data_IF_688380275139
#
_entry.id   IF_688380275139
#
_cell.length_a   1.000
_cell.length_b   1.000
_cell.length_c   1.000
_cell.angle_alpha   90.00
_cell.angle_beta   90.00
_cell.angle_gamma   90.00
#
_symmetry.space_group_name_H-M   'P 1'
#
loop_
_entity.id
_entity.type
_entity.pdbx_description
1 polymer ?
#
# COMPACT_ATOMS: atom_id res chain seq x y z
N UNK A 1 -22.10 -16.41 -6.57
CA UNK A 1 -21.54 -15.78 -5.66
C UNK A 1 -21.81 -14.44 -5.09
N UNK A 2 -21.87 -14.21 -3.98
CA UNK A 2 -22.81 -13.09 -3.74
C UNK A 2 -22.03 -11.77 -4.18
N UNK A 3 -22.30 -10.95 -5.17
CA UNK A 3 -22.25 -9.47 -5.29
C UNK A 3 -21.98 -8.64 -3.93
N UNK A 4 -20.51 -8.09 -4.45
CA UNK A 4 -20.19 -7.40 -3.20
C UNK A 4 -21.20 -6.28 -3.43
N UNK A 5 -22.08 -5.51 -2.21
CA UNK A 5 -22.61 -4.54 -2.29
C UNK A 5 -21.69 -3.32 -2.54
N UNK A 6 -22.04 -2.46 -3.11
CA UNK A 6 -21.56 -1.30 -3.61
C UNK A 6 -20.77 -0.39 -2.03
N UNK A 7 -21.84 -0.68 -1.05
CA UNK A 7 -21.12 -0.19 0.63
C UNK A 7 -20.14 -1.10 0.79
N UNK A 8 -19.31 -2.00 0.54
CA UNK A 8 -18.37 -2.74 0.73
C UNK A 8 -17.18 -2.25 0.26
N UNK A 9 -16.97 -1.80 -1.20
CA UNK A 9 -15.97 -1.43 -1.88
C UNK A 9 -15.15 0.06 -1.25
N UNK A 10 -13.95 -0.14 -1.38
CA UNK A 10 -13.11 1.05 -1.22
C UNK A 10 -12.66 1.64 -2.79
N UNK A 11 -12.55 1.01 -3.77
CA UNK A 11 -12.51 1.39 -4.69
C UNK A 11 -13.28 0.54 -5.74
N UNK A 12 -13.41 1.36 -7.17
CA UNK A 12 -14.35 0.16 -8.08
C UNK A 12 -13.09 1.51 -9.44
N UNK A 13 -12.88 0.70 -9.72
CA UNK A 13 -12.01 1.11 -11.17
C UNK A 13 -13.07 0.31 -12.24
N UNK A 14 -13.17 1.22 -13.35
CA UNK A 14 -14.11 1.20 -14.47
C UNK A 14 -13.85 1.52 -15.72
N UNK A 15 -13.45 0.46 -16.68
CA UNK A 15 -12.17 0.48 -18.18
C UNK A 15 -10.76 1.68 -17.71
N UNK A 16 -10.37 1.24 -17.08
CA UNK A 16 -9.22 2.05 -16.52
C UNK A 16 -8.21 1.99 -17.76
N UNK A 17 -7.60 2.88 -18.31
CA UNK A 17 -6.44 2.80 -19.06
C UNK A 17 -5.46 3.70 -18.46
N UNK A 18 -4.12 3.82 -18.43
CA UNK A 18 -2.91 4.38 -18.28
C UNK A 18 -1.99 4.10 -19.45
N UNK A 19 -1.20 5.26 -19.78
CA UNK A 19 0.08 5.80 -20.89
C UNK A 19 0.90 6.28 -19.93
N UNK A 20 2.16 5.68 -19.99
CA UNK A 20 3.26 6.34 -19.88
C UNK A 20 4.51 6.61 -20.72
N UNK A 21 5.48 7.55 -21.07
CA UNK A 21 6.35 7.57 -22.25
C UNK A 21 5.79 6.95 -23.65
N UNK A 22 4.21 7.42 -23.77
CA UNK A 22 3.66 6.88 -24.86
C UNK A 22 3.41 5.36 -24.94
N UNK A 23 3.68 4.11 -23.68
CA UNK A 23 3.40 2.93 -23.76
C UNK A 23 2.23 2.87 -23.10
N UNK A 24 1.43 1.81 -23.31
CA UNK A 24 0.24 1.61 -22.55
C UNK A 24 0.83 0.62 -21.21
N UNK A 25 0.79 1.26 -20.12
CA UNK A 25 1.00 -0.11 -19.13
C UNK A 25 -0.20 -0.52 -18.16
N UNK A 26 -1.28 0.22 -18.32
CA UNK A 26 -2.67 -0.56 -17.87
C UNK A 26 -4.24 -0.42 -19.11
N UNK A 27 -4.84 -1.19 -19.08
CA UNK A 27 -5.63 -1.78 -20.20
C UNK A 27 -7.25 -1.88 -19.51
N UNK A 28 -7.83 -1.53 -19.84
CA UNK A 28 -9.30 -1.63 -19.61
C UNK A 28 -9.48 -2.81 -17.91
N UNK A 29 -8.85 -2.00 -17.60
CA UNK A 29 -8.71 -2.21 -15.69
C UNK A 29 -10.26 -2.39 -15.24
N UNK A 30 -11.15 -3.53 -14.93
CA UNK A 30 -12.18 -3.56 -14.73
C UNK A 30 -11.81 -3.71 -13.14
N UNK A 31 -12.42 -3.61 -11.90
CA UNK A 31 -11.99 -4.34 -10.48
C UNK A 31 -12.65 -3.42 -8.91
N UNK A 32 -13.10 -4.22 -8.27
CA UNK A 32 -13.32 -4.05 -7.02
C UNK A 32 -12.23 -4.29 -6.31
N UNK A 33 -11.88 -2.95 -5.48
CA UNK A 33 -11.00 -3.40 -4.14
C UNK A 33 -12.04 -3.26 -2.63
N UNK A 34 -12.18 -4.57 -2.13
CA UNK A 34 -12.88 -4.35 -0.99
C UNK A 34 -12.78 -3.83 0.34
N UNK A 35 -12.85 -2.91 1.12
CA UNK A 35 -12.87 -1.98 2.17
C UNK A 35 -12.60 -3.34 3.45
N UNK A 36 -11.73 -2.38 4.55
CA UNK A 36 -11.03 -3.01 5.55
C UNK A 36 -10.24 -4.41 5.26
N UNK A 37 -10.12 -4.94 3.85
CA UNK A 37 -9.10 -6.13 3.79
C UNK A 37 -8.01 -6.34 3.29
N UNK A 38 -7.31 -6.96 3.12
CA UNK A 38 -5.84 -6.55 2.30
C UNK A 38 -5.83 -7.32 0.77
N UNK A 39 -5.71 -6.45 -0.04
CA UNK A 39 -5.81 -6.73 -1.66
C UNK A 39 -4.57 -6.76 -1.49
N UNK A 40 -4.39 -8.19 -2.30
CA UNK A 40 -2.58 -7.90 -2.73
C UNK A 40 -2.63 -8.34 -4.41
N UNK A 41 -2.11 -7.27 -5.19
CA UNK A 41 -1.70 -7.28 -6.39
C UNK A 41 -0.24 -7.71 -6.61
N UNK A 42 -0.72 -8.90 -7.29
CA UNK A 42 0.32 -9.66 -8.10
C UNK A 42 0.54 -9.63 -9.23
N UNK A 43 2.27 -10.15 -9.89
CA UNK A 43 1.98 -10.39 -11.07
C UNK A 43 3.68 -9.72 -11.44
N UNK A 44 4.31 -10.11 -12.70
CA UNK A 44 5.43 -10.04 -12.93
C UNK A 44 6.16 -8.50 -13.22
N UNK A 45 7.44 -8.12 -12.78
CA UNK A 45 7.95 -6.72 -12.78
C UNK A 45 7.81 -6.49 -14.21
N UNK A 46 7.56 -5.18 -13.94
CA UNK A 46 7.13 -4.13 -15.32
C UNK A 46 5.91 -4.32 -15.47
N UNK A 47 5.04 -5.03 -14.73
CA UNK A 47 3.44 -5.48 -15.57
C UNK A 47 2.67 -4.20 -15.37
N UNK A 48 2.95 -3.17 -14.21
CA UNK A 48 2.17 -1.90 -14.57
C UNK A 48 1.47 -1.82 -12.70
N UNK A 49 1.73 -2.88 -12.13
CA UNK A 49 1.57 -2.70 -10.16
C UNK A 49 1.99 -1.33 -9.83
N UNK A 50 2.80 -1.19 -9.92
CA UNK A 50 3.63 0.25 -9.44
C UNK A 50 2.29 1.51 -10.05
N UNK A 51 2.33 1.44 -11.02
CA UNK A 51 1.34 2.40 -12.01
C UNK A 51 0.01 2.05 -11.43
N UNK A 52 -0.85 1.24 -11.50
CA UNK A 52 -1.62 0.93 -10.59
C UNK A 52 -2.13 1.16 -9.34
N UNK A 53 -0.88 1.39 -8.03
CA UNK A 53 -1.08 1.81 -6.95
C UNK A 53 -1.23 3.49 -6.98
N UNK A 54 -0.65 4.13 -7.94
CA UNK A 54 -0.04 5.32 -7.93
C UNK A 54 -1.48 6.12 -8.60
N UNK A 55 -2.44 5.52 -9.49
CA UNK A 55 -3.85 5.99 -9.90
C UNK A 55 -4.62 5.88 -8.40
N UNK A 56 -4.34 4.92 -8.01
CA UNK A 56 -5.82 5.53 -6.67
C UNK A 56 -5.55 6.43 -5.58
N UNK A 57 -4.43 7.05 -5.37
CA UNK A 57 -4.12 8.04 -4.72
C UNK A 57 -3.87 9.60 -5.89
N UNK A 58 -3.83 8.91 -6.77
CA UNK A 58 -4.02 10.21 -7.81
C UNK A 58 -2.46 10.78 -8.05
N UNK A 59 -1.46 10.35 -7.65
CA UNK A 59 0.15 10.51 -8.28
C UNK A 59 -0.15 10.39 -9.81
N UNK A 60 -0.65 9.46 -9.97
CA UNK A 60 -0.60 9.75 -11.87
C UNK A 60 -2.43 9.64 -12.00
N UNK A 61 -2.95 10.59 -12.96
CA UNK A 61 -4.46 10.35 -13.49
C UNK A 61 -4.26 9.59 -14.64
N UNK A 62 -5.71 8.79 -14.81
CA UNK A 62 -5.87 7.55 -15.76
C UNK A 62 -6.11 8.53 -17.18
N UNK A 63 -5.68 7.75 -18.24
CA UNK A 63 -6.13 8.59 -19.29
C UNK A 63 -7.43 8.27 -19.89
N UNK A 64 -8.18 7.13 -19.41
CA UNK A 64 -9.41 6.76 -19.69
C UNK A 64 -10.08 5.72 -18.46
N UNK A 65 -11.39 5.94 -18.50
CA UNK A 65 -12.25 5.62 -17.45
C UNK A 65 -12.46 6.14 -16.27
N UNK A 66 -13.09 5.44 -15.17
CA UNK A 66 -13.15 6.24 -14.21
C UNK A 66 -12.93 5.33 -12.94
N UNK A 67 -11.99 6.00 -11.78
CA UNK A 67 -11.75 5.27 -10.63
C UNK A 67 -12.51 5.82 -9.42
N UNK A 68 -13.64 5.15 -8.71
CA UNK A 68 -14.09 5.82 -7.41
C UNK A 68 -13.55 5.28 -6.28
N UNK A 69 -13.42 6.29 -5.37
CA UNK A 69 -12.87 5.80 -4.21
C UNK A 69 -14.36 6.10 -3.23
N UNK A 70 -14.47 5.11 -2.50
CA UNK A 70 -15.75 5.49 -1.01
C UNK A 70 -16.80 6.18 -1.95
N UNK A 71 -17.26 5.56 -2.94
CA UNK A 71 -18.52 5.60 -4.14
C UNK A 71 -18.40 6.69 -4.98
N UNK A 72 -17.43 7.64 -4.71
CA UNK A 72 -17.13 8.74 -5.35
C UNK A 72 -16.05 9.59 -6.47
N UNK A 73 -16.12 9.73 -7.53
CA UNK A 73 -15.26 9.41 -8.41
C UNK A 73 -14.25 10.57 -7.89
N UNK A 74 -13.12 9.69 -7.84
CA UNK A 74 -11.89 10.24 -7.20
C UNK A 74 -11.23 11.91 -7.82
N UNK A 75 -11.35 12.25 -9.10
CA UNK A 75 -10.71 13.57 -9.66
C UNK A 75 -11.89 14.44 -8.83
N UNK A 76 -13.03 14.49 -8.13
CA UNK A 76 -14.02 15.12 -7.56
C UNK A 76 -13.21 15.28 -6.13
N UNK A 77 -12.10 14.61 -5.24
CA UNK A 77 -11.69 14.83 -4.02
C UNK A 77 -10.37 16.18 -4.60
N UNK A 78 -10.12 16.91 -3.26
CA UNK A 78 -8.82 17.87 -3.27
C UNK A 78 -7.44 16.72 -2.98
N UNK A 79 -7.01 16.77 -4.22
CA UNK A 79 -5.42 15.77 -4.14
C UNK A 79 -4.50 15.67 -3.01
N UNK A 80 -4.70 16.57 -1.96
CA UNK A 80 -4.51 16.59 -0.87
C UNK A 80 -5.07 16.17 0.21
N UNK A 81 -6.39 16.08 0.18
CA UNK A 81 -7.25 15.48 1.27
C UNK A 81 -7.06 13.76 0.46
N UNK A 82 -7.37 13.60 -0.33
CA UNK A 82 -6.94 12.20 -0.73
C UNK A 82 -6.13 11.72 -0.48
N UNK A 83 -4.77 12.08 -0.71
CA UNK A 83 -3.64 11.91 0.01
C UNK A 83 -3.33 11.26 1.24
N UNK A 84 -3.96 12.55 1.79
CA UNK A 84 -3.95 12.20 3.69
C UNK A 84 -4.74 10.84 3.50
N UNK A 85 -6.40 10.85 3.13
CA UNK A 85 -6.91 9.25 3.36
C UNK A 85 -6.49 7.67 2.65
N UNK A 86 -5.74 8.08 1.66
CA UNK A 86 -4.71 6.93 0.92
C UNK A 86 -3.33 7.45 0.94
N UNK A 87 -2.86 7.05 1.80
CA UNK A 87 -1.57 6.93 2.38
C UNK A 87 -0.65 6.14 0.94
N UNK A 88 0.54 6.46 0.93
CA UNK A 88 1.51 5.32 -0.20
C UNK A 88 2.78 5.19 0.51
N UNK A 89 3.04 4.22 0.55
CA UNK A 89 4.63 3.71 0.54
C UNK A 89 5.53 2.89 -0.35
N UNK A 90 6.32 3.78 -0.87
CA UNK A 90 7.00 3.67 -2.04
C UNK A 90 8.07 2.38 -1.90
N UNK A 91 8.70 1.40 -3.04
CA UNK A 91 9.52 0.38 -2.66
C UNK A 91 10.72 0.59 -1.80
N UNK A 92 11.36 1.99 -2.29
CA UNK A 92 12.70 2.64 -1.82
C UNK A 92 12.10 3.29 -0.53
N UNK A 93 13.01 3.07 0.78
CA UNK A 93 12.30 3.91 1.76
C UNK A 93 13.85 5.00 1.83
N UNK A 94 12.68 5.94 1.82
CA UNK A 94 13.38 7.68 1.43
C UNK A 94 13.11 8.17 2.85
N UNK A 95 14.49 8.63 3.23
CA UNK A 95 14.36 9.06 4.59
C UNK A 95 14.46 11.03 4.18
N UNK A 96 14.10 11.90 5.19
CA UNK A 96 14.57 12.97 4.99
C UNK A 96 15.40 12.92 6.24
N UNK A 97 15.93 14.41 5.56
CA UNK A 97 17.28 14.93 7.13
C UNK A 97 17.10 14.90 8.11
N UNK A 98 18.14 14.79 9.28
CA UNK A 98 17.57 14.54 10.58
C UNK A 98 16.85 13.27 11.15
N UNK A 99 16.56 13.46 12.34
CA UNK A 99 16.17 12.17 13.19
C UNK A 99 14.56 11.33 12.86
N UNK A 100 14.63 10.26 13.06
CA UNK A 100 13.04 9.86 13.33
C UNK A 100 12.09 10.72 13.78
N UNK A 101 12.12 11.17 14.43
CA UNK A 101 10.94 12.15 14.84
C UNK A 101 10.51 13.51 14.14
N UNK A 102 11.84 13.81 13.31
CA UNK A 102 11.57 14.67 12.12
C UNK A 102 11.16 14.13 11.25
N UNK A 103 11.31 13.20 10.75
CA UNK A 103 10.83 12.24 9.75
C UNK A 103 9.47 11.83 9.65
N UNK A 104 8.58 12.03 11.17
CA UNK A 104 7.44 11.76 11.74
C UNK A 104 6.55 13.04 11.34
N UNK A 105 7.10 14.41 11.90
CA UNK A 105 6.75 15.74 12.02
C UNK A 105 6.51 15.81 10.73
N UNK A 106 6.94 15.85 9.62
CA UNK A 106 6.36 16.46 8.34
C UNK A 106 5.19 15.83 7.85
N UNK A 107 4.79 14.51 8.34
CA UNK A 107 3.57 14.15 7.84
C UNK A 107 2.65 14.38 8.72
N UNK A 108 2.96 14.40 10.39
CA UNK A 108 1.84 15.32 11.41
C UNK A 108 1.29 16.78 10.40
N UNK A 109 2.96 17.62 10.47
CA UNK A 109 2.35 19.20 9.80
C UNK A 109 1.50 18.64 8.28
N UNK A 110 1.75 17.99 7.61
CA UNK A 110 0.87 17.59 6.30
C UNK A 110 -0.84 17.29 7.02
N UNK A 111 -0.88 16.64 8.15
CA UNK A 111 -2.33 15.62 8.59
C UNK A 111 -2.74 16.97 9.20
N UNK A 112 -2.00 18.13 9.18
CA UNK A 112 -2.40 19.13 10.63
C UNK A 112 -2.91 18.52 12.04
N UNK A 113 -1.49 17.91 12.37
CA UNK A 113 -1.71 17.70 13.90
C UNK A 113 -1.07 18.35 14.67
N UNK A 114 -1.51 18.71 15.62
CA UNK A 114 -1.54 19.82 16.69
C UNK A 114 -0.34 19.77 17.57
N UNK A 115 0.71 20.63 17.50
CA UNK A 115 1.79 20.20 18.41
C UNK A 115 1.30 19.33 19.87
N UNK A 116 0.70 19.33 20.57
CA UNK A 116 0.85 19.26 22.00
C UNK A 116 0.00 17.23 21.58
N UNK A 117 -0.59 17.09 20.50
CA UNK A 117 -0.80 15.86 20.22
C UNK A 117 -0.12 14.98 19.03
N UNK A 118 1.22 16.02 18.45
CA UNK A 118 2.43 15.52 18.00
C UNK A 118 3.13 14.01 18.35
N UNK A 119 3.52 13.97 20.06
CA UNK A 119 4.49 12.86 20.99
C UNK A 119 3.37 11.39 21.05
N UNK A 120 2.46 11.94 21.27
CA UNK A 120 1.83 10.62 21.61
C UNK A 120 1.01 9.94 20.36
N UNK A 121 1.00 10.67 19.19
CA UNK A 121 0.86 10.39 17.68
C UNK A 121 1.95 9.10 17.15
N UNK A 122 3.62 10.08 17.49
CA UNK A 122 4.68 9.52 17.19
C UNK A 122 4.80 8.44 17.67
N UNK A 123 4.54 8.06 19.04
CA UNK A 123 4.65 7.03 19.89
C UNK A 123 3.57 5.91 19.48
N UNK A 124 2.58 6.27 19.13
CA UNK A 124 1.23 5.18 18.65
C UNK A 124 2.12 4.64 17.22
N UNK A 125 2.35 5.51 16.28
CA UNK A 125 2.83 5.02 14.68
C UNK A 125 3.75 3.82 14.90
N UNK A 126 5.12 4.55 15.86
CA UNK A 126 6.04 3.84 16.06
C UNK A 126 5.75 1.91 16.99
N UNK A 127 4.72 2.53 17.69
CA UNK A 127 4.39 1.04 18.06
C UNK A 127 3.47 0.01 17.03
N UNK A 128 2.99 0.71 16.47
CA UNK A 128 2.12 0.04 15.14
C UNK A 128 3.22 -0.63 13.85
N UNK A 129 4.07 0.45 13.71
CA UNK A 129 5.43 -0.07 12.72
C UNK A 129 6.25 -0.98 13.85
N UNK A 130 6.02 -1.71 14.69
CA UNK A 130 7.12 -2.65 15.44
C UNK A 130 8.50 -1.55 15.32
N UNK A 131 8.49 -0.04 15.60
CA UNK A 131 9.32 0.28 16.31
C UNK A 131 10.10 0.92 17.41
N UNK A 132 10.93 0.44 17.93
CA UNK A 132 11.20 0.87 19.65
C UNK A 132 11.30 2.19 19.37
N UNK A 133 10.57 2.98 20.65
CA UNK A 133 10.70 4.69 20.99
C UNK A 133 11.59 5.46 20.88
N UNK A 134 12.74 4.52 21.45
CA UNK A 134 14.26 5.25 21.67
C UNK A 134 15.14 5.53 20.25
N UNK A 135 14.10 5.20 19.23
CA UNK A 135 14.61 5.66 17.90
C UNK A 135 14.27 7.00 17.05
N UNK A 136 13.67 7.59 18.21
CA UNK A 136 12.77 8.81 17.84
C UNK A 136 14.26 9.49 17.47
N UNK A 137 14.80 9.73 18.05
CA UNK A 137 16.17 10.55 18.33
C UNK A 137 16.89 10.19 17.44
N UNK A 138 17.03 8.81 16.75
CA UNK A 138 18.06 8.16 16.33
C UNK A 138 17.96 9.34 14.51
N UNK A 139 18.99 9.27 14.02
CA UNK A 139 19.43 9.83 12.75
C UNK A 139 19.03 9.30 11.87
N UNK A 140 17.71 9.10 10.67
CA UNK A 140 17.24 8.38 10.00
C UNK A 140 18.29 8.15 9.13
N UNK A 141 19.53 8.56 8.83
CA UNK A 141 20.19 7.58 8.20
C UNK A 141 21.00 6.24 8.40
N UNK A 142 21.23 6.27 10.02
CA UNK A 142 21.78 5.22 10.50
C UNK A 142 20.73 3.87 10.73
N UNK A 143 19.75 3.89 10.03
CA UNK A 143 18.67 2.94 10.46
C UNK A 143 19.19 2.31 9.47
N UNK A 144 18.89 0.59 9.82
CA UNK A 144 19.07 -0.35 8.92
C UNK A 144 17.72 0.00 7.77
N UNK A 145 18.03 -0.98 6.21
CA UNK A 145 17.10 -1.04 5.85
C UNK A 145 15.34 -1.55 5.83
N UNK A 146 15.22 -2.21 7.11
CA UNK A 146 14.13 -2.68 7.43
C UNK A 146 13.69 -1.64 8.28
N UNK A 147 14.80 -1.15 9.49
CA UNK A 147 14.19 0.32 10.35
C UNK A 147 13.94 1.13 9.02
N UNK A 148 14.45 1.69 8.23
CA UNK A 148 13.68 2.81 7.20
C UNK A 148 12.43 2.45 6.64
N UNK A 149 12.18 0.77 6.34
CA UNK A 149 11.16 0.75 6.14
C UNK A 149 9.76 0.62 6.66
N UNK A 150 10.12 0.45 8.18
CA UNK A 150 8.84 0.48 9.43
C UNK A 150 9.20 2.17 9.55
N UNK A 151 10.03 2.96 9.12
CA UNK A 151 9.50 4.13 9.74
C UNK A 151 8.73 5.07 8.32
N UNK A 152 8.97 4.85 7.20
CA UNK A 152 8.01 4.80 6.18
C UNK A 152 6.65 4.57 6.10
N UNK A 153 6.22 3.08 6.69
CA UNK A 153 5.16 2.63 7.30
C UNK A 153 4.66 3.56 8.27
N UNK A 154 5.22 4.04 9.22
CA UNK A 154 5.02 4.92 10.65
C UNK A 154 4.53 6.37 10.10
N UNK A 155 5.36 6.48 9.16
CA UNK A 155 4.88 8.30 8.40
C UNK A 155 3.83 8.21 7.70
N UNK A 156 3.15 6.96 7.07
CA UNK A 156 2.51 6.68 6.42
C UNK A 156 1.00 7.01 7.82
N UNK A 157 1.15 5.81 8.32
CA UNK A 157 0.34 6.05 9.19
C UNK A 157 0.21 7.53 10.43
N UNK A 158 0.88 8.39 10.41
CA UNK A 158 0.42 9.89 10.66
C UNK A 158 -0.70 10.48 10.23
N UNK A 159 -0.64 10.07 9.03
CA UNK A 159 -1.77 10.83 8.25
C UNK A 159 -3.42 10.20 8.91
N UNK A 160 -3.33 9.18 9.57
CA UNK A 160 -4.27 8.28 9.96
C UNK A 160 -5.09 7.67 8.74
N UNK A 161 -4.90 7.00 7.56
CA UNK A 161 -5.42 7.01 6.58
C UNK A 161 -6.47 5.93 6.67
N UNK A 162 -7.68 5.83 5.69
CA UNK A 162 -8.07 4.75 5.57
C UNK A 162 -7.74 3.79 4.76
N UNK A 163 -6.95 4.09 3.62
CA UNK A 163 -6.24 3.42 2.64
C UNK A 163 -4.77 3.39 2.89
N UNK A 164 -4.37 1.85 3.05
CA UNK A 164 -2.34 2.14 3.03
C UNK A 164 -1.85 1.48 1.39
N UNK A 165 -1.57 1.87 0.95
CA UNK A 165 -0.80 1.39 -0.90
C UNK A 165 0.60 1.56 -0.22
N UNK A 166 0.71 -0.20 -0.50
CA UNK A 166 2.51 -0.63 -0.26
C UNK A 166 3.11 -1.18 -1.77
N UNK A 167 4.11 -0.63 -2.04
CA UNK A 167 4.36 -0.53 -3.39
C UNK A 167 6.17 -1.88 -3.27
N UNK A 168 5.66 -3.32 -3.55
CA UNK A 168 7.42 -4.23 -3.15
C UNK A 168 7.75 -3.78 -1.83
N UNK A 169 6.80 -3.91 -0.64
CA UNK A 169 7.61 -3.18 0.68
C UNK A 169 8.53 -4.14 1.23
N UNK A 170 8.94 -5.25 0.75
CA UNK A 170 9.57 -6.33 1.36
C UNK A 170 10.62 -6.59 0.14
N UNK A 171 10.75 -5.86 -1.17
CA UNK A 171 11.79 -6.62 -2.25
C UNK A 171 13.41 -6.02 -1.73
N UNK A 172 13.54 -5.11 -0.55
CA UNK A 172 14.88 -5.25 -0.22
C UNK A 172 15.17 -6.03 1.04
N UNK A 173 14.40 -6.94 1.88
CA UNK A 173 14.42 -7.08 3.08
C UNK A 173 14.73 -8.93 3.13
N UNK A 174 15.97 -9.50 3.57
CA UNK A 174 15.75 -10.48 4.13
C UNK A 174 14.42 -11.04 4.33
N UNK A 175 14.50 -12.77 4.23
CA UNK A 175 13.33 -13.16 4.68
C UNK A 175 12.82 -12.91 5.74
N UNK A 176 13.77 -13.32 6.78
CA UNK A 176 13.20 -13.11 8.12
C UNK A 176 12.53 -11.85 8.45
N UNK A 177 13.16 -10.21 8.15
CA UNK A 177 12.46 -9.09 8.03
C UNK A 177 11.46 -9.09 7.10
N UNK A 178 11.09 -9.46 6.10
CA UNK A 178 10.11 -9.34 4.87
C UNK A 178 8.97 -10.26 5.72
N UNK A 179 9.28 -11.14 6.88
CA UNK A 179 7.95 -12.26 7.16
C UNK A 179 7.52 -11.48 8.43
N UNK A 180 8.42 -10.76 9.54
CA UNK A 180 8.04 -10.05 10.30
C UNK A 180 7.47 -8.71 9.75
N UNK A 181 7.65 -7.94 8.55
CA UNK A 181 6.71 -6.55 8.42
C UNK A 181 5.62 -7.24 7.54
N UNK A 182 5.24 -8.15 7.16
CA UNK A 182 4.17 -8.33 6.29
C UNK A 182 2.88 -8.76 7.25
N UNK A 183 3.45 -9.41 8.71
CA UNK A 183 2.81 -9.58 9.69
C UNK A 183 2.65 -8.53 10.57
N UNK A 184 3.33 -7.62 10.57
CA UNK A 184 3.11 -6.08 10.79
C UNK A 184 1.59 -5.41 10.33
N UNK A 185 2.26 -5.31 9.10
CA UNK A 185 0.75 -5.19 7.98
C UNK A 185 -0.23 -5.86 8.24
N UNK A 186 -0.24 -7.02 8.34
CA UNK A 186 -1.31 -7.79 8.63
C UNK A 186 -2.46 -7.36 9.55
N UNK A 187 -1.70 -6.94 10.72
CA UNK A 187 -2.20 -6.61 11.90
C UNK A 187 -3.00 -5.23 12.02
N UNK A 188 -2.07 -4.13 10.98
CA UNK A 188 -2.94 -3.36 10.91
C UNK A 188 -4.69 -3.34 10.05
N UNK A 189 -4.40 -4.18 9.00
CA UNK A 189 -5.92 -4.45 8.82
C UNK A 189 -6.95 -4.85 9.54
N UNK A 190 -6.70 -5.92 10.53
CA UNK A 190 -7.74 -6.13 11.50
C UNK A 190 -7.50 -5.08 12.71
N UNK A 191 -6.94 -4.33 13.55
CA UNK A 191 -6.57 -3.57 14.57
C UNK A 191 -7.05 -1.97 14.14
N UNK A 192 -7.04 -1.43 12.77
CA UNK A 192 -7.66 -0.20 12.56
C UNK A 192 -8.61 -0.10 11.74
N UNK A 193 -8.88 -1.18 10.79
CA UNK A 193 -10.00 -1.04 10.02
C UNK A 193 -9.46 -0.79 8.50
N UNK A 194 -8.28 -0.66 8.19
CA UNK A 194 -7.53 -0.21 7.46
C UNK A 194 -7.88 -1.36 6.01
N UNK A 195 -8.07 -0.14 4.96
CA UNK A 195 -7.77 -0.92 3.63
C UNK A 195 -6.51 -0.84 3.11
N UNK A 196 -5.86 -2.14 3.07
CA UNK A 196 -4.37 -2.41 2.49
C UNK A 196 -4.40 -2.94 1.06
N UNK A 197 -3.44 -2.36 0.10
CA UNK A 197 -3.21 -2.82 -0.75
C UNK A 197 -1.80 -2.92 -1.24
N UNK A 198 -1.66 -4.07 -1.51
CA UNK A 198 0.03 -4.48 -1.22
C UNK A 198 0.28 -4.92 -2.92
N UNK A 199 1.41 -4.37 -3.29
CA UNK A 199 1.52 -4.54 -4.71
C UNK A 199 3.28 -5.54 -4.56
N UNK A 200 3.53 -6.73 -4.45
CA UNK A 200 4.18 -7.43 -4.48
C UNK A 200 4.34 -8.66 -6.06
N UNK A 201 5.79 -9.14 -5.78
CA UNK A 201 5.64 -10.19 -7.28
C UNK A 201 6.26 -11.79 -6.32
N UNK A 202 6.28 -11.83 -4.89
CA UNK A 202 6.59 -12.92 -3.63
C UNK A 202 4.86 -13.09 -3.47
N UNK A 203 4.60 -14.79 -4.47
CA UNK A 203 3.58 -15.46 -3.83
C UNK A 203 2.99 -15.51 -3.16
N UNK A 204 4.56 -16.35 -1.75
CA UNK A 204 4.22 -16.83 -0.62
C UNK A 204 3.37 -15.57 -0.10
N UNK A 205 4.03 -14.25 0.10
CA UNK A 205 3.81 -13.03 1.51
C UNK A 205 2.44 -12.89 0.97
N UNK A 206 1.65 -12.86 -0.51
CA UNK A 206 0.13 -13.27 -1.18
C UNK A 206 -0.48 -13.92 -0.11
N UNK A 207 -0.05 -15.18 -0.69
CA UNK A 207 -1.13 -16.21 0.25
C UNK A 207 -1.32 -15.82 1.27
N UNK A 208 0.04 -15.62 2.19
CA UNK A 208 -0.18 -15.47 3.91
C UNK A 208 -0.93 -14.47 4.66
N UNK A 209 -1.16 -13.50 3.91
CA UNK A 209 -1.85 -12.33 4.60
C UNK A 209 -3.05 -11.79 3.75
N UNK A 210 -2.87 -12.40 2.34
CA UNK A 210 -3.99 -11.61 1.09
C UNK A 210 -5.39 -12.34 1.91
N UNK A 211 -6.24 -11.34 1.96
CA UNK A 211 -8.22 -11.44 2.19
C UNK A 211 -8.78 -11.50 0.23
N UNK A 212 -7.96 -10.93 -0.24
CA UNK A 212 -8.10 -10.71 -1.65
C UNK A 212 -7.66 -10.50 -2.39
N UNK A 213 -7.11 -11.29 -3.86
CA UNK A 213 -5.84 -11.02 -4.63
C UNK A 213 -6.08 -10.65 -6.23
N UNK A 214 -5.56 -9.82 -6.84
CA UNK A 214 -5.31 -9.39 -7.96
C UNK A 214 -3.95 -9.62 -9.08
N UNK A 215 -4.60 -10.61 -9.96
CA UNK A 215 -3.00 -10.89 -10.85
C UNK A 215 -3.25 -9.47 -12.12
N UNK A 216 -1.91 -9.47 -11.94
CA UNK A 216 -2.00 -8.06 -13.29
C UNK A 216 -0.85 -8.90 -14.25
N UNK A 217 -1.18 -9.00 -15.41
CA UNK A 217 -0.69 -9.50 -16.24
C UNK A 217 -0.49 -8.43 -17.72
N UNK A 218 0.22 -7.72 -18.39
CA UNK A 218 0.69 -7.44 -19.37
C UNK A 218 -0.27 -5.83 -19.15
N UNK A 219 -0.27 -5.20 -18.51
CA UNK A 219 -1.66 -4.06 -18.04
C UNK A 219 -2.88 -4.24 -17.45
N UNK A 220 -3.06 -5.93 -17.97
CA UNK A 220 -4.89 -6.31 -17.63
C UNK A 220 -4.86 -6.83 -16.20
N UNK A 221 -6.04 -6.48 -15.48
CA UNK A 221 -6.68 -7.83 -14.32
C UNK A 221 -6.42 -9.12 -15.28
N UNK A 222 -5.67 -10.28 -15.23
CA UNK A 222 -6.44 -11.28 -15.65
C UNK A 222 -7.00 -12.22 -14.64
N UNK A 223 -7.21 -11.89 -13.29
CA UNK A 223 -7.96 -12.93 -12.33
C UNK A 223 -8.06 -11.84 -10.84
N UNK A 224 -9.47 -12.20 -10.50
CA UNK A 224 -9.43 -11.34 -9.16
C UNK A 224 -10.26 -12.27 -7.82
N UNK A 225 -10.18 -12.32 -6.81
CA UNK A 225 -10.73 -12.66 -5.91
C UNK A 225 -10.20 -13.84 -4.69
N UNK A 226 -10.98 -14.51 -4.23
CA UNK A 226 -10.35 -15.62 -3.17
C UNK A 226 -9.06 -15.47 -3.35
N UNK A 227 -7.57 -15.29 -2.77
CA UNK A 227 -6.86 -15.60 -2.50
C UNK A 227 -5.86 -17.09 -2.84
N UNK A 228 -6.26 -18.29 -2.42
CA UNK A 228 -6.64 -19.90 -2.47
C UNK A 228 -6.80 -20.03 -4.48
N UNK A 229 -7.42 -19.22 -4.66
CA UNK A 229 -8.28 -19.67 -5.91
C UNK A 229 -7.14 -18.89 -6.88
N UNK A 230 -7.21 -17.71 -6.77
CA UNK A 230 -6.52 -17.04 -7.77
C UNK A 230 -5.36 -16.70 -7.94
N UNK A 231 -4.89 -17.32 -6.64
CA UNK A 231 -2.98 -17.43 -6.51
C UNK A 231 -2.31 -18.66 -6.60
N UNK A 232 -3.43 -19.93 -6.22
CA UNK A 232 -3.17 -21.73 -6.14
C UNK A 232 -2.41 -21.71 -7.35
N UNK A 233 -2.40 -21.35 -8.52
CA UNK A 233 -1.38 -22.01 -9.92
C UNK A 233 -0.56 -20.85 -10.20
N UNK A 234 -0.18 -20.16 -9.03
CA UNK A 234 1.34 -18.98 -9.35
C UNK A 234 2.07 -19.65 -8.61
N UNK A 235 3.48 -19.93 -10.07
CA UNK A 235 4.70 -19.98 -9.76
C UNK A 235 5.32 -19.09 -8.21
N UNK A 236 5.73 -19.76 -7.74
CA UNK A 236 6.53 -18.36 -6.48
C UNK A 236 8.08 -18.79 -6.76
N UNK A 237 8.48 -17.57 -7.47
CA UNK A 237 9.82 -17.96 -7.77
C UNK A 237 10.85 -17.45 -6.51
N UNK A 238 9.94 -17.24 -5.49
CA UNK A 238 11.39 -17.17 -3.96
C UNK A 238 11.10 -18.75 -3.65
N UNK A 239 10.41 -19.34 -4.17
CA UNK A 239 9.70 -20.58 -3.30
C UNK A 239 11.13 -21.55 -3.18
N UNK A 240 11.68 -22.23 -2.02
CA UNK A 240 12.76 -22.95 -1.75
C UNK A 240 12.81 -23.91 -3.03
N UNK A 241 13.82 -24.35 -3.59
CA UNK A 241 13.83 -25.28 -4.46
C UNK A 241 13.52 -26.73 -4.06
N UNK A 242 12.42 -28.00 -4.49
CA UNK A 242 12.48 -29.37 -3.41
C UNK A 242 14.12 -30.34 -3.16
#
# INVERSE_FOLDING_TARGET
MPELKVDTASFELRGVGQTRAGRTVLQDVDVTIPRHLITVLCGPSGGGKTSFLRLLNRLDDPVRGDILFDGRPIVEYMVTTLRRRVAFVFQTPVMFSGTVSDNLAVAAELAGVQDGQFHQLANQVMLLAELEPSLLERPGGELSVGQKQRVNLARALMTSPKVLLLDEPTSALDPETSRALMKTIGSLSGVRRLTIVVATHRVSDARAYAHHALVLRDGRVVDSGHPERVLGGLPDPDAPSP
#
